data_IF_559622822903
#
_entry.id   IF_559622822903
#
_cell.length_a   1.000
_cell.length_b   1.000
_cell.length_c   1.000
_cell.angle_alpha   90.00
_cell.angle_beta   90.00
_cell.angle_gamma   90.00
#
_symmetry.space_group_name_H-M   'P 1'
#
loop_
_entity.id
_entity.type
_entity.pdbx_description
1 polymer ?
#
# COMPACT_ATOMS: atom_id res chain seq x y z
N UNK A 1 11.15 -32.79 -8.82
CA UNK A 1 10.53 -34.43 -7.97
C UNK A 1 9.37 -34.24 -8.86
N UNK A 2 8.78 -35.75 -9.70
CA UNK A 2 8.18 -36.12 -10.41
C UNK A 2 6.63 -35.95 -9.57
N UNK A 3 5.48 -35.16 -9.86
CA UNK A 3 4.18 -35.20 -9.09
C UNK A 3 3.58 -36.67 -8.79
N UNK A 4 3.99 -37.53 -9.61
CA UNK A 4 3.59 -38.91 -8.90
C UNK A 4 4.40 -39.70 -7.91
N UNK A 5 5.56 -38.69 -7.73
CA UNK A 5 6.48 -39.70 -6.79
C UNK A 5 6.34 -40.07 -5.15
N UNK A 6 5.95 -40.73 -4.59
CA UNK A 6 5.43 -41.18 -3.17
C UNK A 6 6.23 -40.50 -2.23
N UNK A 7 5.07 -40.09 -1.24
CA UNK A 7 5.95 -38.84 0.08
C UNK A 7 7.25 -39.18 0.47
N UNK A 8 7.25 -40.72 0.67
CA UNK A 8 8.48 -41.77 1.54
C UNK A 8 9.46 -41.15 0.90
N UNK A 9 9.63 -41.07 -0.88
CA UNK A 9 10.87 -40.63 -1.23
C UNK A 9 11.06 -39.25 -1.49
N UNK A 10 9.97 -38.64 -1.31
CA UNK A 10 10.16 -36.99 -1.16
C UNK A 10 11.38 -37.00 0.26
N UNK A 11 10.29 -37.57 1.16
CA UNK A 11 11.20 -37.15 2.48
C UNK A 11 12.81 -37.43 2.13
N UNK A 12 13.04 -38.71 1.43
CA UNK A 12 14.70 -38.97 1.48
C UNK A 12 15.47 -37.94 0.28
N UNK A 13 14.75 -37.52 -0.69
CA UNK A 13 15.21 -36.46 -1.20
C UNK A 13 15.33 -35.07 -0.71
N UNK A 14 14.00 -34.51 0.59
CA UNK A 14 14.82 -33.41 1.25
C UNK A 14 16.02 -33.79 2.18
N UNK A 15 15.88 -34.90 2.85
CA UNK A 15 16.98 -35.05 3.70
C UNK A 15 18.14 -35.07 2.82
N UNK A 16 18.70 -35.37 1.88
CA UNK A 16 19.44 -35.12 0.53
C UNK A 16 20.05 -34.11 0.43
N UNK A 17 19.22 -33.39 -0.08
CA UNK A 17 19.49 -31.76 -0.32
C UNK A 17 19.34 -30.91 0.55
N UNK A 18 19.09 -30.92 2.03
CA UNK A 18 18.97 -30.90 3.18
C UNK A 18 20.13 -30.29 3.69
N UNK A 19 20.72 -31.68 3.69
CA UNK A 19 22.60 -31.72 4.04
C UNK A 19 23.15 -30.88 3.21
N UNK A 20 23.03 -30.77 1.49
CA UNK A 20 23.74 -30.14 0.49
C UNK A 20 24.02 -28.63 0.73
N UNK A 21 22.71 -28.12 1.10
CA UNK A 21 22.17 -27.13 1.55
C UNK A 21 22.64 -26.14 2.73
N UNK A 22 22.92 -27.10 4.04
CA UNK A 22 22.62 -26.57 5.31
C UNK A 22 24.05 -25.50 5.54
N UNK A 23 23.48 -24.34 6.07
CA UNK A 23 24.87 -23.77 6.52
C UNK A 23 25.83 -23.74 7.42
N UNK A 24 25.99 -25.21 7.82
CA UNK A 24 26.77 -24.85 8.65
C UNK A 24 27.91 -25.75 7.73
N UNK A 25 27.67 -26.71 7.07
CA UNK A 25 28.02 -27.38 5.83
C UNK A 25 28.96 -26.34 5.09
N UNK A 26 28.08 -25.37 4.44
CA UNK A 26 28.81 -23.96 3.88
C UNK A 26 29.20 -22.80 4.47
N UNK A 27 30.40 -22.61 5.47
CA UNK A 27 30.58 -21.47 6.37
C UNK A 27 31.22 -20.47 5.44
N UNK A 28 31.18 -19.63 5.60
CA UNK A 28 31.52 -18.38 4.59
C UNK A 28 31.02 -17.39 3.73
N UNK A 29 31.51 -16.83 2.71
CA UNK A 29 30.54 -16.10 1.65
C UNK A 29 29.07 -16.11 1.16
N UNK A 30 29.30 -17.49 0.99
CA UNK A 30 27.64 -18.27 1.10
C UNK A 30 26.90 -18.59 1.82
N UNK A 31 26.87 -18.56 2.76
CA UNK A 31 26.07 -18.60 4.55
C UNK A 31 24.78 -18.35 4.44
N UNK A 32 24.73 -17.18 3.97
CA UNK A 32 23.27 -16.56 3.84
C UNK A 32 22.35 -17.21 2.68
N UNK A 33 23.13 -17.15 1.76
CA UNK A 33 22.66 -18.18 0.16
C UNK A 33 22.40 -19.54 0.67
N UNK A 34 23.09 -20.23 1.21
CA UNK A 34 22.61 -21.42 2.50
C UNK A 34 21.83 -21.45 3.21
N UNK A 35 21.87 -20.62 3.60
CA UNK A 35 20.60 -20.44 4.83
C UNK A 35 18.81 -20.56 4.11
N UNK A 36 19.07 -19.33 2.79
CA UNK A 36 17.61 -18.84 2.12
C UNK A 36 17.36 -20.56 1.09
N UNK A 37 18.58 -21.31 1.00
CA UNK A 37 18.07 -22.51 0.27
C UNK A 37 17.59 -23.69 0.98
N UNK A 38 18.26 -23.66 2.37
CA UNK A 38 17.71 -24.53 3.38
C UNK A 38 16.38 -24.04 4.20
N UNK A 39 16.07 -23.18 3.87
CA UNK A 39 14.75 -22.59 4.53
C UNK A 39 13.70 -22.56 3.27
N UNK A 40 14.12 -22.84 1.82
CA UNK A 40 13.38 -22.33 0.92
C UNK A 40 13.11 -24.34 0.46
N UNK A 41 13.75 -25.18 0.87
CA UNK A 41 14.28 -26.86 0.71
C UNK A 41 12.88 -27.06 2.26
N UNK A 42 13.44 -26.67 2.98
CA UNK A 42 12.70 -26.86 4.08
C UNK A 42 10.95 -26.46 4.36
N UNK A 43 10.52 -25.29 3.73
CA UNK A 43 9.18 -24.69 3.70
C UNK A 43 8.40 -25.61 2.58
N UNK A 44 9.40 -26.33 1.18
CA UNK A 44 8.48 -26.98 -0.03
C UNK A 44 8.42 -28.11 0.74
N UNK A 45 9.48 -29.12 1.47
CA UNK A 45 9.09 -30.00 2.39
C UNK A 45 7.74 -29.89 3.14
N UNK A 46 7.50 -29.26 4.14
CA UNK A 46 6.52 -28.70 5.05
C UNK A 46 4.93 -29.04 4.49
N UNK A 47 5.18 -27.52 2.77
CA UNK A 47 3.88 -27.64 2.58
C UNK A 47 3.46 -29.38 2.08
N UNK A 48 4.47 -30.03 1.61
CA UNK A 48 4.31 -31.60 0.90
C UNK A 48 3.81 -32.65 2.00
N UNK A 49 4.10 -32.43 3.39
CA UNK A 49 3.81 -33.61 4.41
C UNK A 49 2.76 -32.52 5.05
N UNK A 50 1.74 -31.51 4.96
CA UNK A 50 0.95 -31.58 5.04
C UNK A 50 -0.12 -31.89 4.02
N UNK A 51 -1.36 -32.97 4.23
CA UNK A 51 -2.44 -33.14 2.89
C UNK A 51 -3.14 -32.30 2.18
N UNK A 52 -3.34 -31.07 2.93
CA UNK A 52 -3.68 -29.79 2.34
C UNK A 52 -2.86 -29.33 1.40
N UNK A 53 -1.79 -28.83 2.38
CA UNK A 53 -0.68 -28.94 0.99
C UNK A 53 -0.42 -29.59 -0.30
N UNK A 54 -0.04 -30.49 -0.36
CA UNK A 54 -0.09 -31.73 -0.94
C UNK A 54 -0.92 -31.58 -2.11
N UNK A 55 -2.25 -31.56 -1.28
CA UNK A 55 -3.41 -31.62 -2.24
C UNK A 55 -3.64 -30.37 -3.11
N UNK A 56 -3.33 -29.09 -2.71
CA UNK A 56 -3.21 -28.17 -3.38
C UNK A 56 -2.26 -28.07 -4.62
N UNK A 57 -1.27 -28.38 -4.13
CA UNK A 57 -0.09 -28.69 -5.14
C UNK A 57 -0.38 -29.55 -6.36
N UNK A 58 -1.12 -30.45 -6.05
CA UNK A 58 -1.72 -31.41 -7.51
C UNK A 58 -2.88 -30.90 -7.56
N UNK A 59 -3.82 -30.09 -7.97
CA UNK A 59 -4.46 -29.28 -8.24
C UNK A 59 -3.70 -28.67 -9.07
N UNK A 60 -2.82 -27.60 -8.38
CA UNK A 60 -1.82 -26.97 -9.44
C UNK A 60 -1.62 -27.92 -10.88
N UNK A 61 -1.26 -29.00 -10.89
CA UNK A 61 -0.46 -29.91 -11.07
C UNK A 61 -1.32 -30.11 -12.62
N UNK A 62 -2.74 -31.18 -11.98
CA UNK A 62 -3.87 -31.04 -12.64
C UNK A 62 -4.17 -30.10 -13.59
N UNK A 63 -4.65 -28.67 -13.42
CA UNK A 63 -4.97 -27.45 -13.83
C UNK A 63 -3.69 -27.26 -15.11
N UNK A 64 -2.35 -27.47 -14.53
CA UNK A 64 -1.27 -27.77 -15.68
C UNK A 64 -1.19 -28.38 -16.91
N UNK A 65 -1.27 -29.51 -16.60
CA UNK A 65 -2.22 -30.64 -17.59
C UNK A 65 -3.22 -30.14 -18.37
N UNK A 66 -4.03 -29.83 -17.93
CA UNK A 66 -5.30 -28.97 -18.60
C UNK A 66 -4.72 -28.08 -19.77
N UNK A 67 -3.90 -27.30 -19.02
CA UNK A 67 -3.38 -26.08 -19.85
C UNK A 67 -2.99 -26.28 -21.37
N UNK A 68 -2.17 -27.45 -21.11
CA UNK A 68 -1.01 -28.20 -21.93
C UNK A 68 -1.69 -29.21 -22.59
N UNK A 69 -2.98 -29.38 -22.48
CA UNK A 69 -3.71 -29.70 -23.40
C UNK A 69 -4.49 -28.97 -23.94
N UNK A 70 -5.53 -28.07 -23.59
CA UNK A 70 -6.08 -26.80 -24.39
C UNK A 70 -5.13 -26.03 -25.28
N UNK A 71 -3.56 -25.58 -24.95
CA UNK A 71 -2.34 -25.17 -25.71
C UNK A 71 -2.52 -25.72 -26.68
N UNK A 72 -2.67 -27.61 -27.02
CA UNK A 72 -1.55 -28.50 -28.14
C UNK A 72 -3.28 -28.67 -28.78
N UNK A 73 -4.48 -28.81 -28.39
CA UNK A 73 -5.76 -28.64 -29.31
C UNK A 73 -5.88 -27.18 -29.88
N UNK A 74 -5.36 -26.07 -29.21
CA UNK A 74 -5.34 -24.96 -30.39
C UNK A 74 -4.08 -25.12 -31.03
N UNK A 75 -3.17 -25.21 -30.66
CA UNK A 75 -2.03 -25.55 -31.72
C UNK A 75 -2.35 -26.25 -33.17
N UNK A 76 -3.01 -27.21 -32.78
CA UNK A 76 -3.51 -28.16 -33.62
C UNK A 76 -4.52 -27.89 -34.29
N UNK A 77 -5.59 -27.20 -33.79
CA UNK A 77 -6.55 -26.28 -34.17
C UNK A 77 -6.19 -25.36 -35.15
N UNK A 78 -4.72 -24.59 -35.00
CA UNK A 78 -4.11 -23.30 -35.80
C UNK A 78 -3.42 -23.98 -36.67
N UNK A 79 -2.66 -24.92 -36.71
CA UNK A 79 -2.04 -25.76 -37.84
C UNK A 79 -2.84 -26.25 -39.22
N UNK A 80 -4.10 -26.93 -38.72
CA UNK A 80 -4.78 -27.05 -39.14
C UNK A 80 -5.82 -26.06 -40.39
N UNK A 81 -5.65 -25.17 -39.67
CA UNK A 81 -6.49 -23.89 -40.19
C UNK A 81 -5.62 -23.10 -41.24
N UNK A 82 -4.02 -23.19 -41.17
CA UNK A 82 -2.95 -22.92 -42.01
C UNK A 82 -2.72 -23.91 -42.77
N UNK A 83 -3.34 -24.90 -42.84
CA UNK A 83 -2.96 -25.59 -43.97
C UNK A 83 -1.42 -26.65 -43.43
N UNK A 84 -0.65 -26.44 -42.44
CA UNK A 84 0.35 -26.78 -42.12
C UNK A 84 0.43 -28.57 -41.45
N UNK A 85 1.43 -29.66 -41.27
CA UNK A 85 1.04 -30.54 -40.95
C UNK A 85 0.35 -30.59 -39.33
N UNK A 86 -0.32 -31.40 -38.71
CA UNK A 86 -0.54 -31.17 -37.58
C UNK A 86 -0.11 -31.87 -36.27
N UNK A 87 1.32 -32.48 -37.25
CA UNK A 87 2.58 -33.15 -35.75
C UNK A 87 3.20 -31.76 -34.95
N UNK A 88 3.17 -31.99 -33.95
CA UNK A 88 3.54 -30.64 -32.41
C UNK A 88 4.58 -31.89 -32.17
N UNK A 89 5.53 -30.62 -31.88
CA UNK A 89 6.83 -31.23 -31.35
C UNK A 89 6.69 -31.90 -29.36
N UNK A 90 5.22 -31.31 -28.81
CA UNK A 90 4.82 -31.97 -27.93
C UNK A 90 3.59 -33.23 -27.62
N UNK A 91 3.81 -33.85 -28.86
CA UNK A 91 3.24 -35.33 -29.28
C UNK A 91 4.62 -36.10 -28.58
N UNK A 92 5.55 -35.60 -28.42
CA UNK A 92 6.87 -36.54 -28.04
C UNK A 92 6.11 -36.79 -26.45
N UNK A 93 6.28 -38.21 -25.60
CA UNK A 93 6.12 -38.27 -24.35
C UNK A 93 7.21 -37.08 -23.66
N UNK A 94 7.98 -36.87 -24.14
CA UNK A 94 9.39 -35.78 -23.43
C UNK A 94 9.33 -34.26 -23.44
N UNK A 95 8.64 -34.43 -24.90
CA UNK A 95 7.92 -32.82 -24.82
C UNK A 95 7.07 -32.32 -24.01
N UNK A 96 5.79 -33.49 -24.21
CA UNK A 96 5.00 -33.01 -23.14
C UNK A 96 5.18 -33.27 -21.68
N UNK A 97 5.59 -34.02 -20.77
CA UNK A 97 6.23 -33.56 -19.29
C UNK A 97 7.37 -32.79 -19.26
N UNK A 98 8.12 -32.11 -20.60
CA UNK A 98 8.61 -31.24 -19.92
C UNK A 98 7.45 -29.45 -20.04
N UNK A 99 6.72 -29.84 -21.38
CA UNK A 99 5.67 -28.76 -21.36
C UNK A 99 4.53 -28.34 -20.17
N UNK A 100 4.53 -29.80 -19.51
CA UNK A 100 3.63 -30.03 -18.05
C UNK A 100 4.27 -29.15 -17.14
N UNK A 101 5.73 -29.67 -17.31
CA UNK A 101 6.76 -28.82 -16.22
C UNK A 101 6.60 -27.68 -16.07
N UNK A 102 6.94 -27.02 -16.88
CA UNK A 102 7.46 -25.29 -17.39
C UNK A 102 5.62 -24.48 -16.81
N UNK A 103 4.67 -25.07 -17.45
CA UNK A 103 3.44 -24.85 -17.19
C UNK A 103 2.63 -24.64 -15.84
N UNK A 104 3.71 -25.76 -14.77
CA UNK A 104 3.15 -26.26 -13.73
C UNK A 104 3.93 -25.15 -12.91
N UNK A 105 6.14 -25.12 -13.26
CA UNK A 105 6.27 -23.72 -12.39
C UNK A 105 5.89 -22.03 -12.98
N UNK A 106 5.36 -22.13 -14.06
CA UNK A 106 4.21 -20.50 -14.02
C UNK A 106 3.17 -20.43 -13.45
N UNK A 107 1.96 -22.08 -13.54
CA UNK A 107 1.12 -21.22 -12.48
C UNK A 107 1.59 -21.15 -10.71
N UNK A 108 2.42 -22.11 -10.58
CA UNK A 108 2.87 -21.69 -9.06
C UNK A 108 3.16 -19.94 -8.98
N UNK A 109 4.01 -19.85 -9.86
CA UNK A 109 4.52 -18.35 -9.86
C UNK A 109 3.56 -17.33 -10.30
N UNK A 110 2.44 -17.49 -10.97
CA UNK A 110 1.47 -16.39 -11.18
C UNK A 110 0.23 -16.60 -9.72
N UNK A 111 0.47 -17.45 -9.15
CA UNK A 111 -0.13 -17.87 -8.08
C UNK A 111 0.29 -17.01 -6.50
N UNK A 112 2.00 -17.37 -6.72
CA UNK A 112 2.63 -16.54 -5.61
C UNK A 112 2.35 -14.69 -5.52
N UNK A 113 2.42 -14.26 -6.95
CA UNK A 113 2.32 -12.95 -6.88
C UNK A 113 1.09 -12.62 -7.11
N UNK A 114 0.14 -13.12 -7.66
CA UNK A 114 -1.07 -12.83 -7.00
C UNK A 114 -1.33 -12.71 -4.94
N UNK A 115 -0.90 -13.69 -4.42
CA UNK A 115 -0.80 -13.52 -2.90
C UNK A 115 -0.02 -12.23 -3.03
N UNK A 116 1.13 -12.15 -2.99
CA UNK A 116 1.59 -10.90 -2.85
C UNK A 116 1.15 -9.76 -3.18
N UNK A 117 0.12 -9.68 -4.36
CA UNK A 117 0.11 -8.37 -4.87
C UNK A 117 -1.67 -8.44 -3.57
N UNK A 118 -2.71 -8.99 -3.56
CA UNK A 118 -3.28 -9.24 -2.35
C UNK A 118 -2.87 -9.16 -1.12
N UNK A 119 -2.32 -9.11 -0.30
CA UNK A 119 -0.91 -9.30 0.48
C UNK A 119 -1.33 -7.15 0.69
N UNK A 120 -0.35 -7.25 -0.13
CA UNK A 120 0.45 -5.40 -0.49
C UNK A 120 -1.35 -4.89 -0.77
N UNK A 121 -1.95 -5.37 -1.79
CA UNK A 121 -3.45 -4.43 -1.51
C UNK A 121 -3.87 -4.10 -0.32
N UNK A 122 -4.44 -5.48 0.86
CA UNK A 122 -4.60 -5.52 2.23
C UNK A 122 -4.17 -4.29 2.72
N UNK A 123 -2.21 -4.61 3.04
CA UNK A 123 -1.61 -3.66 3.87
C UNK A 123 -1.79 -1.94 3.54
N UNK A 124 -1.94 -1.51 2.20
CA UNK A 124 -2.14 -0.24 1.54
C UNK A 124 -3.82 0.24 1.96
N UNK A 125 -4.60 -0.39 2.42
CA UNK A 125 -5.96 -0.50 2.20
C UNK A 125 -5.97 -0.05 3.79
N UNK A 126 -5.32 -1.05 4.85
CA UNK A 126 -5.28 -0.60 6.29
C UNK A 126 -4.80 0.52 6.30
N UNK A 127 -3.60 0.79 5.83
CA UNK A 127 -2.74 1.69 6.24
C UNK A 127 -3.31 3.43 5.50
N UNK A 128 -4.68 2.64 4.92
CA UNK A 128 -5.17 4.45 4.16
C UNK A 128 -6.15 4.67 5.28
N UNK A 129 -6.79 3.66 5.73
CA UNK A 129 -7.88 3.65 6.99
C UNK A 129 -7.41 4.17 7.91
N UNK A 130 -6.26 3.44 8.35
CA UNK A 130 -5.71 4.38 9.67
C UNK A 130 -5.39 5.55 9.81
N UNK A 131 -4.31 6.17 8.12
CA UNK A 131 -4.72 7.60 8.56
C UNK A 131 -5.81 8.72 7.87
N UNK A 132 -6.85 8.05 7.14
CA UNK A 132 -8.24 8.33 7.50
C UNK A 132 -8.58 8.25 9.11
N UNK A 133 -8.52 7.33 9.68
CA UNK A 133 -9.14 7.65 11.08
C UNK A 133 -8.22 9.01 11.71
N UNK A 134 -7.11 8.90 11.90
CA UNK A 134 -6.56 9.81 12.75
C UNK A 134 -6.52 11.14 12.20
N UNK A 135 -7.03 11.34 10.85
CA UNK A 135 -7.45 12.93 10.53
C UNK A 135 -8.53 13.05 10.66
N UNK A 136 -9.80 12.29 10.48
CA UNK A 136 -11.00 12.45 11.36
C UNK A 136 -10.64 12.91 12.47
N UNK A 137 -9.98 12.06 13.55
CA UNK A 137 -9.95 12.85 14.48
C UNK A 137 -8.79 13.45 15.04
N UNK A 138 -8.08 14.36 14.15
CA UNK A 138 -7.53 15.60 14.26
C UNK A 138 -8.64 16.89 13.86
N UNK A 139 -9.63 16.67 12.78
CA UNK A 139 -10.31 17.26 12.42
C UNK A 139 -11.28 17.58 13.13
N UNK A 140 -12.05 16.52 14.11
CA UNK A 140 -12.76 16.42 15.03
C UNK A 140 -12.06 17.42 16.23
N UNK A 141 -11.00 17.18 16.83
CA UNK A 141 -10.25 17.98 18.23
C UNK A 141 -9.86 19.07 17.44
N UNK A 142 -9.68 19.08 15.94
CA UNK A 142 -9.53 21.33 15.71
C UNK A 142 -11.26 21.51 15.88
N UNK A 143 -12.13 21.07 15.75
CA UNK A 143 -13.25 21.70 15.25
C UNK A 143 -13.82 21.89 17.10
N UNK A 144 -13.38 20.58 17.79
CA UNK A 144 -13.97 21.10 19.36
C UNK A 144 -13.20 22.07 19.88
N UNK A 145 -11.71 22.44 19.60
CA UNK A 145 -10.93 23.67 20.06
C UNK A 145 -11.67 24.73 19.34
N UNK A 146 -12.35 24.89 17.87
CA UNK A 146 -12.43 26.14 17.55
C UNK A 146 -13.65 26.51 18.17
N UNK A 147 -14.65 25.54 18.66
CA UNK A 147 -15.72 25.77 19.04
C UNK A 147 -15.59 25.98 20.68
N UNK A 148 -14.84 25.31 20.94
CA UNK A 148 -14.68 26.11 22.60
C UNK A 148 -13.84 27.53 22.11
N UNK A 149 -12.60 27.83 21.61
CA UNK A 149 -12.42 29.32 21.77
C UNK A 149 -13.47 30.11 21.09
N UNK A 150 -14.63 30.12 19.53
CA UNK A 150 -15.79 30.68 19.64
C UNK A 150 -16.41 30.86 20.64
N UNK A 151 -16.58 29.97 21.31
CA UNK A 151 -17.32 30.16 22.60
C UNK A 151 -17.12 30.93 23.34
N UNK A 152 -15.75 30.96 24.06
CA UNK A 152 -15.23 31.60 25.15
C UNK A 152 -14.59 32.83 24.50
N UNK A 153 -14.55 33.44 23.51
CA UNK A 153 -14.66 34.76 22.63
C UNK A 153 -15.98 35.58 22.37
N UNK A 154 -16.85 34.39 22.84
CA UNK A 154 -18.49 35.25 22.73
C UNK A 154 -18.75 36.65 23.46
N UNK A 155 -18.50 36.87 25.07
CA UNK A 155 -18.53 38.01 25.75
C UNK A 155 -17.48 39.00 25.47
N UNK A 156 -16.17 38.78 24.66
CA UNK A 156 -15.30 39.48 24.04
C UNK A 156 -16.19 40.20 22.97
N UNK A 157 -16.35 39.27 21.50
CA UNK A 157 -16.88 39.30 20.62
C UNK A 157 -18.53 40.70 20.75
N UNK A 158 -19.18 39.99 21.66
CA UNK A 158 -20.34 40.94 22.15
C UNK A 158 -19.95 42.28 22.65
N UNK A 159 -19.16 42.35 23.38
CA UNK A 159 -18.65 43.45 23.88
C UNK A 159 -18.05 44.47 22.72
N UNK A 160 -17.32 44.01 21.43
CA UNK A 160 -16.77 44.84 20.75
C UNK A 160 -17.87 44.86 19.66
N UNK A 161 -18.87 44.10 19.71
CA UNK A 161 -19.97 44.99 18.57
C UNK A 161 -21.02 45.64 18.95
N UNK A 162 -21.13 45.55 20.63
CA UNK A 162 -21.81 46.68 21.41
C UNK A 162 -20.99 47.99 21.57
N UNK A 163 -19.42 47.86 21.43
CA UNK A 163 -19.12 48.89 21.07
C UNK A 163 -18.94 49.69 19.85
N UNK A 164 -18.85 49.05 19.17
CA UNK A 164 -18.82 49.27 17.68
C UNK A 164 -20.63 50.06 17.85
N UNK A 165 -21.33 49.68 18.00
CA UNK A 165 -22.59 50.36 17.71
C UNK A 165 -22.80 51.15 19.01
N UNK A 166 -22.20 51.22 20.27
CA UNK A 166 -22.05 52.80 20.52
C UNK A 166 -21.58 53.65 20.43
N UNK A 167 -20.18 53.22 19.75
CA UNK A 167 -19.61 54.05 18.77
C UNK A 167 -20.10 54.61 17.53
N UNK A 168 -21.35 55.37 17.71
CA UNK A 168 -22.10 55.99 16.42
C UNK A 168 -20.95 56.71 15.31
N UNK A 169 -20.59 56.92 14.38
CA UNK A 169 -19.87 57.55 13.37
C UNK A 169 -18.94 58.63 14.00
N UNK A 170 -18.93 59.16 14.72
CA UNK A 170 -18.42 60.80 15.66
C UNK A 170 -16.90 60.05 16.83
N UNK A 171 -16.87 58.78 16.75
CA UNK A 171 -15.47 58.57 17.55
C UNK A 171 -14.23 58.11 17.03
N UNK A 172 -14.02 58.17 15.70
CA UNK A 172 -12.54 57.93 15.40
C UNK A 172 -11.58 59.09 15.23
N UNK A 173 -11.56 59.89 16.28
CA UNK A 173 -10.20 60.98 16.63
C UNK A 173 -10.33 61.03 18.29
N UNK A 174 -9.16 60.22 19.00
CA UNK A 174 -8.59 60.68 19.72
C UNK A 174 -7.38 59.58 20.15
N UNK A 175 -6.76 58.85 19.46
CA UNK A 175 -5.20 58.66 20.20
C UNK A 175 -4.62 59.33 21.50
N UNK A 176 -4.11 58.99 22.29
CA UNK A 176 -3.04 59.55 22.90
C UNK A 176 -1.98 59.06 23.01
N UNK A 177 -0.66 59.96 23.02
CA UNK A 177 0.39 59.24 22.74
C UNK A 177 1.37 59.39 24.04
N UNK A 178 2.48 59.01 23.63
CA UNK A 178 3.98 58.78 24.29
C UNK A 178 4.32 57.77 25.83
N UNK A 179 5.19 57.45 26.02
CA UNK A 179 6.52 57.22 25.97
C UNK A 179 6.92 55.57 26.63
N UNK A 180 8.61 55.43 27.16
CA UNK A 180 9.46 55.92 25.88
C UNK A 180 10.67 54.91 25.56
N UNK A 181 11.88 54.82 25.16
CA UNK A 181 12.95 53.78 24.97
C UNK A 181 14.22 53.91 25.86
N UNK A 182 14.10 52.86 25.95
CA UNK A 182 15.99 52.25 26.59
C UNK A 182 16.27 51.18 25.81
N UNK A 183 17.37 51.06 25.23
CA UNK A 183 18.15 50.03 24.36
C UNK A 183 19.34 49.50 24.63
N UNK A 184 19.53 48.04 24.09
CA UNK A 184 20.72 47.47 23.79
C UNK A 184 20.50 46.88 22.46
N UNK A 185 22.29 46.70 22.52
CA UNK A 185 22.55 46.47 21.10
C UNK A 185 22.88 44.94 20.34
N UNK A 186 22.62 44.78 19.30
CA UNK A 186 22.89 43.37 18.51
C UNK A 186 24.25 43.02 18.71
N UNK A 187 24.64 41.41 18.15
CA UNK A 187 25.26 41.31 16.54
C UNK A 187 24.23 40.27 15.62
N UNK A 188 24.83 40.35 14.34
CA UNK A 188 24.26 39.85 13.32
C UNK A 188 25.39 38.68 13.20
N UNK A 189 24.47 37.20 12.20
CA UNK A 189 25.08 36.74 11.17
C UNK A 189 24.18 36.48 10.57
N UNK A 190 24.57 36.46 9.15
CA UNK A 190 23.98 36.34 7.76
C UNK A 190 23.26 35.05 7.73
N UNK A 191 22.22 34.88 6.30
CA UNK A 191 22.00 34.61 5.63
C UNK A 191 20.43 34.80 4.81
N UNK A 192 21.08 34.99 3.15
CA UNK A 192 19.80 35.81 2.55
C UNK A 192 18.98 34.63 1.70
N UNK A 193 17.66 35.21 1.45
CA UNK A 193 16.60 34.96 0.35
C UNK A 193 15.43 35.32 0.52
N UNK A 194 15.25 36.53 -0.45
CA UNK A 194 13.97 36.51 -1.27
C UNK A 194 12.51 36.63 -0.70
N UNK A 195 12.24 37.77 -1.07
CA UNK A 195 10.74 39.07 -0.95
C UNK A 195 9.83 37.73 -1.81
N UNK A 196 9.06 37.65 -0.39
CA UNK A 196 7.41 37.54 -0.97
C UNK A 196 6.85 39.12 -0.06
N UNK A 197 5.80 39.32 -0.45
CA UNK A 197 5.23 40.81 -0.24
C UNK A 197 3.59 40.09 0.55
N UNK A 198 3.60 40.35 1.90
CA UNK A 198 1.98 39.60 2.21
C UNK A 198 2.04 39.87 3.82
N UNK A 199 1.50 41.31 4.16
CA UNK A 199 1.24 41.77 5.27
C UNK A 199 0.18 40.81 6.51
N UNK A 200 1.36 40.76 7.25
CA UNK A 200 0.89 40.24 8.91
C UNK A 200 0.26 41.55 9.65
N UNK A 201 -1.24 41.18 9.89
CA UNK A 201 -1.71 42.19 10.42
C UNK A 201 -2.95 41.62 11.00
N UNK A 202 -3.54 41.22 12.14
CA UNK A 202 -4.80 41.18 12.60
C UNK A 202 -5.45 39.95 13.23
N UNK A 203 -5.20 39.71 14.61
CA UNK A 203 -5.77 38.68 15.40
C UNK A 203 -7.09 39.30 15.08
N UNK A 204 -8.04 38.10 14.32
CA UNK A 204 -9.71 38.36 13.63
C UNK A 204 -9.86 36.89 13.32
N UNK A 205 -10.86 36.21 14.21
CA UNK A 205 -11.27 35.07 13.94
C UNK A 205 -11.74 35.15 12.69
N UNK A 206 -11.85 34.15 11.44
CA UNK A 206 -12.80 34.51 10.15
C UNK A 206 -13.34 32.79 10.56
N UNK A 207 -14.37 32.97 10.60
CA UNK A 207 -15.05 31.59 10.39
C UNK A 207 -15.15 30.94 9.20
N UNK A 208 -14.95 29.41 9.12
CA UNK A 208 -15.34 28.70 7.81
C UNK A 208 -16.34 29.12 7.15
N UNK A 209 -16.71 29.25 5.57
CA UNK A 209 -17.76 29.54 4.99
C UNK A 209 -17.79 27.88 4.59
N UNK A 210 -19.34 27.87 5.32
CA UNK A 210 -20.40 27.14 4.89
C UNK A 210 -20.85 27.07 3.43
N UNK A 211 -20.26 26.45 2.71
CA UNK A 211 -21.19 26.27 1.35
C UNK A 211 -22.13 26.09 1.23
N UNK A 212 -23.82 27.28 0.91
CA UNK A 212 -24.67 26.71 1.01
C UNK A 212 -25.24 26.08 -0.10
N UNK A 213 -25.80 24.62 0.52
CA UNK A 213 -26.80 24.12 -0.63
C UNK A 213 -27.59 24.05 -0.83
N UNK A 214 -28.03 24.35 -2.18
CA UNK A 214 -29.34 24.75 -3.04
C UNK A 214 -30.44 23.98 -2.87
N UNK A 215 -31.38 24.37 -2.15
CA UNK A 215 -32.39 23.42 -2.13
C UNK A 215 -33.29 23.36 -3.27
N UNK A 216 -33.63 22.46 -3.39
CA UNK A 216 -34.81 22.12 -4.59
C UNK A 216 -35.78 23.00 -4.79
N UNK A 217 -36.00 23.97 -5.24
CA UNK A 217 -37.82 24.46 -5.14
C UNK A 217 -38.36 23.44 -6.12
N UNK A 218 -39.92 22.97 -5.49
CA UNK A 218 -40.65 21.39 -5.91
C UNK A 218 -41.68 22.48 -6.50
N UNK A 219 -41.64 22.17 -7.94
CA UNK A 219 -42.82 22.73 -9.16
C UNK A 219 -43.95 21.99 -8.64
N UNK A 220 -44.74 23.18 -8.17
CA UNK A 220 -46.64 22.83 -8.45
C UNK A 220 -47.04 23.24 -9.65
#
# INVERSE_FOLDING_TARGET
VDPETPLTEIKKKYRQMSLLVHPDKNPGTDRDRAQRAFEACNRAFKTLDTDEGYKRCLEIVEEAKRKVAESMDEKRKRRRKEGLSSEIEEDDPAGHRKAVYVQTCRLFADLEKLRQNEETRAANERKRKAVEEEAAKEAKEHQREWQKNFEESRHERTQSWRSFNAAGPAAASSAPAAVPSSGESLPKKKKKAKKGKGNQLGFGFRPPKHKAEERPQNQS
#
